data_IF_526352909804
#
_entry.id   IF_526352909804
#
_cell.length_a   1.000
_cell.length_b   1.000
_cell.length_c   1.000
_cell.angle_alpha   90.00
_cell.angle_beta   90.00
_cell.angle_gamma   90.00
#
_symmetry.space_group_name_H-M   'P 1'
#
loop_
_entity.id
_entity.type
_entity.pdbx_description
1 polymer ?
#
# COMPACT_ATOMS: atom_id res chain seq x y z
N UNK A 1 1.26 -3.17 -5.36
CA UNK A 1 2.38 -4.32 -5.43
C UNK A 1 2.86 -5.15 -6.96
N UNK A 2 3.65 -5.51 -7.12
CA UNK A 2 4.16 -6.07 -8.38
C UNK A 2 4.11 -7.88 -8.16
N UNK A 3 3.27 -8.39 -9.33
CA UNK A 3 3.85 -9.92 -9.37
C UNK A 3 4.92 -10.28 -9.27
N UNK A 4 5.39 -11.00 -8.58
CA UNK A 4 6.56 -12.17 -8.22
C UNK A 4 6.45 -13.18 -9.60
N UNK A 5 6.96 -12.23 -10.48
CA UNK A 5 7.47 -13.58 -12.25
C UNK A 5 8.45 -14.00 -12.01
N UNK A 6 9.11 -13.47 -10.80
CA UNK A 6 10.26 -14.92 -10.98
C UNK A 6 10.03 -15.31 -9.49
N UNK A 7 10.11 -16.79 -9.22
CA UNK A 7 9.47 -17.38 -8.31
C UNK A 7 11.12 -17.89 -7.46
N UNK A 8 12.33 -17.49 -8.12
CA UNK A 8 13.55 -18.37 -7.54
C UNK A 8 14.24 -17.07 -6.83
N UNK A 9 13.20 -15.85 -6.52
CA UNK A 9 13.62 -14.88 -5.68
C UNK A 9 13.36 -15.51 -4.08
N UNK A 10 11.88 -16.42 -3.99
CA UNK A 10 11.08 -16.99 -2.96
C UNK A 10 12.43 -18.20 -2.57
N UNK A 11 13.09 -18.77 -3.47
CA UNK A 11 13.80 -19.94 -3.58
C UNK A 11 14.98 -19.64 -2.95
N UNK A 12 16.01 -18.59 -3.30
CA UNK A 12 17.22 -17.76 -2.44
C UNK A 12 16.76 -17.64 -1.09
N UNK A 13 15.54 -17.05 -0.92
CA UNK A 13 15.37 -16.41 0.71
C UNK A 13 14.83 -17.57 1.29
N UNK A 14 14.30 -18.50 0.89
CA UNK A 14 13.89 -20.13 1.80
C UNK A 14 15.57 -20.45 2.36
N UNK A 15 16.02 -20.39 0.85
CA UNK A 15 17.59 -21.31 1.36
C UNK A 15 18.77 -20.35 2.08
N UNK A 16 18.78 -19.53 2.06
CA UNK A 16 19.04 -18.23 3.06
C UNK A 16 18.43 -18.69 4.23
N UNK A 17 17.33 -19.08 4.38
CA UNK A 17 16.86 -18.64 6.05
C UNK A 17 17.33 -20.27 6.40
N UNK A 18 16.86 -21.32 5.36
CA UNK A 18 17.55 -22.78 6.17
C UNK A 18 19.46 -22.91 6.34
N UNK A 19 19.88 -21.89 5.60
CA UNK A 19 21.34 -22.14 6.14
C UNK A 19 22.18 -20.95 6.92
N UNK A 20 21.43 -20.16 7.10
CA UNK A 20 22.03 -18.93 8.42
C UNK A 20 20.68 -18.04 8.77
N UNK A 21 19.84 -19.20 9.97
CA UNK A 21 18.75 -18.67 10.37
C UNK A 21 18.85 -17.15 10.95
N UNK A 22 18.11 -16.31 10.70
CA UNK A 22 18.33 -14.79 10.90
C UNK A 22 17.57 -15.19 12.53
N UNK A 23 17.70 -13.90 13.33
CA UNK A 23 17.23 -13.80 14.32
C UNK A 23 16.10 -13.92 14.78
N UNK A 24 15.58 -14.66 15.28
CA UNK A 24 13.84 -15.31 16.04
C UNK A 24 13.48 -15.71 16.98
N UNK A 25 12.54 -14.88 17.75
CA UNK A 25 11.90 -15.91 18.61
C UNK A 25 11.11 -16.80 19.01
N UNK A 26 11.89 -17.80 19.57
CA UNK A 26 10.60 -18.98 19.61
C UNK A 26 10.19 -18.43 21.29
N UNK A 27 8.64 -18.61 21.19
CA UNK A 27 7.91 -18.11 22.48
C UNK A 27 6.54 -19.09 22.18
N UNK A 28 6.22 -20.01 23.32
CA UNK A 28 5.05 -20.62 23.62
C UNK A 28 4.87 -21.69 22.38
N UNK A 29 5.76 -22.29 21.91
CA UNK A 29 5.46 -22.87 20.71
C UNK A 29 5.31 -22.37 19.67
N UNK A 30 5.63 -21.14 19.25
CA UNK A 30 5.75 -20.09 18.65
C UNK A 30 6.70 -19.67 17.99
N UNK A 31 7.41 -19.23 16.60
CA UNK A 31 8.32 -18.32 15.98
C UNK A 31 7.90 -16.99 15.03
N UNK A 32 8.64 -16.38 16.41
CA UNK A 32 8.43 -14.63 15.53
C UNK A 32 9.61 -14.26 14.89
N UNK A 33 9.29 -13.97 13.45
CA UNK A 33 10.70 -13.52 12.47
C UNK A 33 9.97 -11.92 13.08
N UNK A 34 11.74 -11.75 12.66
CA UNK A 34 11.90 -10.10 12.31
C UNK A 34 11.38 -9.81 10.47
N UNK A 35 10.88 -8.84 10.32
CA UNK A 35 10.21 -8.72 8.97
C UNK A 35 11.69 -8.27 8.18
N UNK A 36 11.51 -8.36 6.83
CA UNK A 36 12.48 -8.71 5.72
C UNK A 36 12.47 -8.75 4.72
N UNK A 37 13.01 -7.58 4.16
CA UNK A 37 12.57 -7.25 2.13
C UNK A 37 12.84 -8.68 1.79
N UNK A 38 12.48 -8.98 0.60
CA UNK A 38 13.06 -9.83 -0.19
C UNK A 38 13.89 -8.72 -0.92
N UNK A 39 14.97 -10.02 -2.04
CA UNK A 39 15.01 -9.25 -2.90
C UNK A 39 14.78 -8.26 -4.25
N UNK A 40 14.59 -7.34 -4.71
CA UNK A 40 13.90 -6.69 -5.70
C UNK A 40 13.71 -7.62 -6.63
N UNK A 41 13.04 -7.78 -7.34
CA UNK A 41 12.92 -9.16 -8.83
C UNK A 41 13.69 -8.05 -9.55
N UNK A 42 14.83 -8.75 -10.48
CA UNK A 42 15.48 -7.92 -11.50
C UNK A 42 14.17 -7.82 -12.85
N UNK A 43 13.17 -8.43 -12.77
CA UNK A 43 11.76 -8.22 -13.63
C UNK A 43 10.53 -7.77 -12.74
N UNK A 44 10.32 -6.71 -12.51
CA UNK A 44 8.92 -6.36 -12.05
C UNK A 44 7.68 -7.48 -13.20
N UNK A 45 6.92 -8.08 -12.46
CA UNK A 45 5.63 -8.52 -12.71
C UNK A 45 4.56 -7.54 -13.00
N UNK A 46 3.56 -7.72 -13.17
CA UNK A 46 1.83 -7.01 -13.17
C UNK A 46 1.89 -6.48 -12.16
N UNK A 47 1.65 -5.08 -12.48
CA UNK A 47 0.51 -4.43 -11.25
C UNK A 47 -0.23 -5.48 -10.59
N UNK A 48 -0.56 -5.54 -9.08
CA UNK A 48 -1.32 -6.22 -8.25
C UNK A 48 -1.85 -5.24 -7.37
N UNK A 49 -3.44 -5.34 -7.07
CA UNK A 49 -4.05 -4.63 -6.19
C UNK A 49 -3.60 -5.44 -4.70
N UNK A 50 -3.21 -4.53 -3.79
CA UNK A 50 -2.75 -5.40 -2.29
C UNK A 50 -3.30 -4.41 -1.08
N UNK A 51 -3.26 -4.87 -0.17
CA UNK A 51 -3.62 -3.91 0.96
C UNK A 51 -5.00 -3.70 1.08
N UNK A 52 -5.95 -4.99 1.02
CA UNK A 52 -7.22 -4.40 1.43
C UNK A 52 -7.53 -3.88 2.90
N UNK A 53 -6.78 -3.54 3.64
CA UNK A 53 -6.97 -3.59 5.06
C UNK A 53 -8.00 -1.86 5.08
N UNK A 54 -8.26 -0.96 4.32
CA UNK A 54 -9.50 -0.06 4.16
C UNK A 54 -10.54 -0.46 3.36
N UNK A 55 -10.53 -1.51 3.11
CA UNK A 55 -11.48 -2.06 1.70
C UNK A 55 -12.59 -1.68 2.48
N UNK A 56 -13.78 -1.14 1.38
CA UNK A 56 -15.27 -1.09 1.85
C UNK A 56 -16.14 -1.74 1.22
N UNK A 57 -16.97 -2.38 1.58
CA UNK A 57 -18.31 -2.86 0.95
C UNK A 57 -18.90 -1.87 0.31
N UNK A 58 -19.11 -2.36 -1.57
CA UNK A 58 -19.29 -1.66 -2.95
C UNK A 58 -21.07 -1.54 -2.43
N UNK A 59 -21.82 -0.15 -2.86
CA UNK A 59 -23.39 -0.77 -3.03
C UNK A 59 -23.80 -0.24 -1.98
N UNK A 60 -22.79 0.74 -1.04
CA UNK A 60 -23.33 1.30 0.08
C UNK A 60 -22.56 3.10 0.05
N UNK A 61 -23.01 3.76 0.69
CA UNK A 61 -22.25 5.12 0.97
C UNK A 61 -21.48 5.01 2.04
N UNK A 62 -20.14 5.76 2.04
CA UNK A 62 -19.67 5.34 3.54
C UNK A 62 -19.22 7.12 3.65
N UNK A 63 -18.44 7.39 4.90
CA UNK A 63 -18.37 8.39 5.63
C UNK A 63 -16.90 8.31 6.40
N UNK A 64 -16.64 7.33 6.77
CA UNK A 64 -15.34 7.03 6.93
C UNK A 64 -13.94 7.33 6.03
N UNK A 65 -12.67 8.27 7.00
CA UNK A 65 -11.96 8.38 5.97
C UNK A 65 -10.78 7.28 5.44
N UNK A 66 -11.32 6.57 4.35
CA UNK A 66 -10.10 5.76 3.85
C UNK A 66 -9.04 5.46 2.70
N UNK A 67 -8.75 7.05 2.27
CA UNK A 67 -7.89 7.61 1.40
C UNK A 67 -6.60 7.75 2.20
N UNK A 68 -5.45 7.40 1.27
CA UNK A 68 -4.27 8.26 1.52
C UNK A 68 -4.28 9.79 1.40
N UNK A 69 -3.57 10.89 2.41
CA UNK A 69 -4.41 11.96 2.30
C UNK A 69 -2.96 12.80 1.09
N UNK A 70 -2.49 12.61 0.29
CA UNK A 70 -1.90 12.59 -1.10
C UNK A 70 -3.31 12.30 -2.30
N UNK A 71 -4.10 11.21 -1.81
CA UNK A 71 -5.07 10.82 -3.03
C UNK A 71 -6.29 11.44 -2.59
N UNK A 72 -6.85 11.78 -1.12
CA UNK A 72 -8.35 12.39 -1.10
C UNK A 72 -8.74 12.82 -1.89
N UNK A 73 -10.12 12.10 -2.32
CA UNK A 73 -10.67 12.50 -3.36
C UNK A 73 -12.22 14.04 -3.12
N UNK A 74 -12.28 14.79 -3.37
CA UNK A 74 -13.24 15.98 -3.03
C UNK A 74 -13.90 15.73 -2.24
N UNK A 75 -14.77 14.68 -2.12
CA UNK A 75 -15.74 14.25 -1.40
C UNK A 75 -15.15 13.36 0.22
N UNK A 76 -14.55 12.91 0.18
CA UNK A 76 -14.15 12.41 1.74
C UNK A 76 -13.10 13.70 2.08
N UNK A 77 -12.86 14.42 1.70
CA UNK A 77 -12.14 16.30 1.85
C UNK A 77 -13.40 16.62 2.50
N UNK A 78 -14.21 16.54 2.13
CA UNK A 78 -14.99 17.01 2.67
C UNK A 78 -16.41 16.34 3.43
N UNK A 79 -15.91 15.46 3.57
CA UNK A 79 -16.52 14.55 4.61
C UNK A 79 -17.89 14.52 3.99
N UNK A 80 -18.43 14.35 2.46
CA UNK A 80 -19.49 13.91 2.24
C UNK A 80 -19.69 12.47 1.86
N UNK A 81 -20.61 11.93 1.86
CA UNK A 81 -20.71 10.44 1.86
C UNK A 81 -19.92 10.12 0.44
N UNK A 82 -19.23 9.16 0.39
CA UNK A 82 -18.69 8.29 -0.88
C UNK A 82 -19.25 7.20 -1.33
N UNK A 83 -18.43 6.97 -2.37
CA UNK A 83 -19.18 5.28 -3.18
C UNK A 83 -17.70 5.00 -4.29
N UNK A 84 -17.45 4.29 -4.96
CA UNK A 84 -16.70 3.85 -5.11
C UNK A 84 -15.68 5.05 -6.60
N UNK A 85 -16.50 6.23 -6.61
CA UNK A 85 -16.05 6.76 -7.37
C UNK A 85 -15.04 7.73 -6.70
N UNK A 86 -14.22 7.35 -5.24
CA UNK A 86 -13.45 7.93 -4.54
C UNK A 86 -12.11 7.45 -5.40
N UNK A 87 -12.17 5.48 -5.72
CA UNK A 87 -10.98 4.78 -6.42
C UNK A 87 -10.28 5.21 -7.84
N UNK A 88 -11.71 5.79 -8.64
CA UNK A 88 -11.29 6.26 -9.96
C UNK A 88 -10.59 7.71 -9.95
N UNK A 89 -10.65 8.55 -8.61
CA UNK A 89 -10.15 9.49 -8.13
C UNK A 89 -8.42 9.23 -8.23
N UNK A 90 -8.37 8.09 -7.35
CA UNK A 90 -7.23 7.63 -6.72
C UNK A 90 -6.15 7.08 -7.64
N UNK A 91 -6.82 6.50 -8.96
CA UNK A 91 -6.23 5.91 -9.85
C UNK A 91 -5.58 7.08 -10.82
N UNK A 92 -6.64 7.96 -10.91
CA UNK A 92 -6.43 9.79 -12.14
C UNK A 92 -4.84 9.71 -10.88
N UNK A 93 -5.03 10.32 -9.72
CA UNK A 93 -3.98 11.00 -9.02
C UNK A 93 -2.51 10.07 -9.77
N UNK A 94 -2.89 8.46 -9.26
CA UNK A 94 -1.85 7.67 -9.31
C UNK A 94 -0.87 7.93 -10.56
N UNK A 95 -1.79 7.90 -11.55
CA UNK A 95 -1.53 8.11 -13.17
C UNK A 95 -0.88 9.32 -13.21
N UNK A 96 -1.32 10.30 -13.10
CA UNK A 96 -0.51 11.93 -12.76
C UNK A 96 0.86 11.41 -12.38
N UNK A 97 0.82 11.19 -10.90
CA UNK A 97 2.32 11.09 -10.46
C UNK A 97 2.98 10.39 -10.84
N UNK A 98 2.90 9.03 -11.68
CA UNK A 98 3.77 8.27 -12.46
C UNK A 98 4.22 9.14 -13.58
N UNK A 99 3.64 9.80 -14.27
CA UNK A 99 4.20 9.97 -15.19
C UNK A 99 4.67 11.73 -15.14
N UNK A 100 4.34 12.52 -14.02
CA UNK A 100 5.56 13.23 -13.28
C UNK A 100 6.29 13.10 -12.69
N UNK A 101 6.80 11.84 -12.41
CA UNK A 101 7.97 11.58 -11.21
C UNK A 101 7.54 12.44 -9.84
N UNK A 102 6.45 13.15 -9.49
CA UNK A 102 6.16 13.56 -8.33
C UNK A 102 4.67 13.74 -7.64
N UNK A 103 4.06 14.20 -6.66
CA UNK A 103 3.00 13.98 -6.08
C UNK A 103 2.15 15.15 -6.73
N UNK A 104 1.28 14.75 -7.62
CA UNK A 104 0.09 16.18 -7.83
C UNK A 104 -0.16 17.19 -6.56
N UNK A 105 -0.63 16.37 -5.17
CA UNK A 105 -0.88 16.90 -4.54
C UNK A 105 0.24 16.58 -2.91
N UNK A 106 0.23 17.79 -2.14
CA UNK A 106 1.19 16.71 -1.15
C UNK A 106 0.19 16.08 -0.12
N UNK A 107 -1.26 16.55 -0.01
CA UNK A 107 -1.75 16.17 1.01
C UNK A 107 -1.46 17.03 2.69
N UNK A 108 -1.06 17.93 2.66
CA UNK A 108 -0.58 18.32 3.83
C UNK A 108 -1.63 20.14 3.67
N UNK A 109 -2.10 20.00 5.33
CA UNK A 109 -2.48 21.76 5.36
C UNK A 109 -1.37 22.32 5.41
N UNK A 110 -1.41 23.50 4.31
CA UNK A 110 -0.72 24.19 4.43
C UNK A 110 -0.59 25.65 6.17
N UNK A 111 -1.93 25.69 6.39
CA UNK A 111 -2.08 26.46 7.65
C UNK A 111 -1.33 25.63 9.02
N UNK A 112 -2.22 24.71 9.12
CA UNK A 112 -1.18 23.68 10.50
C UNK A 112 -0.20 23.26 10.14
N UNK A 113 0.48 22.85 8.75
CA UNK A 113 1.38 22.06 8.24
C UNK A 113 1.23 20.50 9.13
N UNK A 114 -0.25 20.25 9.34
CA UNK A 114 -0.56 19.09 9.89
C UNK A 114 -1.12 18.18 8.57
N UNK A 115 -1.20 17.02 8.53
CA UNK A 115 -1.97 15.81 7.59
C UNK A 115 -3.76 16.32 8.35
N UNK A 116 -4.83 16.17 7.19
CA UNK A 116 -5.69 16.25 7.33
C UNK A 116 -6.16 14.79 8.11
N UNK A 117 -6.45 14.63 9.53
CA UNK A 117 -6.72 13.86 10.25
C UNK A 117 -8.08 13.59 10.90
#
# INVERSE_FOLDING_TARGET
>A
MFEISDESVLGSFEQGQLRNPWPRKELDGRVIYIAKELEIPKRMGTPVLCEFGSAAMGGAEHLEYAQPNTYGAPEVILEVPWTYSVDIWNVGGMIRDVSEGRSLFTGQDLEFQTYLS
#
